data_IF_422268439714
#
_entry.id   IF_422268439714
#
_cell.length_a   1.000
_cell.length_b   1.000
_cell.length_c   1.000
_cell.angle_alpha   90.00
_cell.angle_beta   90.00
_cell.angle_gamma   90.00
#
_symmetry.space_group_name_H-M   'P 1'
#
loop_
_entity.id
_entity.type
_entity.pdbx_description
1 polymer ?
#
# COMPACT_ATOMS: atom_id res chain seq x y z
N UNK A 1 -21.46 0.00 44.18
CA UNK A 1 -22.58 0.20 42.78
C UNK A 1 -23.33 -0.97 43.43
N UNK A 2 -24.88 -0.61 43.56
CA UNK A 2 -25.88 -1.65 43.74
C UNK A 2 -25.92 -2.91 42.26
N UNK A 3 -25.38 -4.30 43.23
CA UNK A 3 -25.46 -4.96 42.27
C UNK A 3 -27.51 -5.15 41.57
N UNK A 4 -27.74 -5.72 40.53
CA UNK A 4 -28.78 -6.24 40.38
C UNK A 4 -28.89 -7.42 40.52
N UNK A 5 -30.56 -7.77 40.76
CA UNK A 5 -30.55 -9.39 40.71
C UNK A 5 -30.30 -10.23 39.98
N UNK A 6 -29.68 -10.94 39.76
CA UNK A 6 -28.88 -12.74 39.03
C UNK A 6 -29.51 -12.40 38.12
N UNK A 7 -30.86 -12.43 37.67
CA UNK A 7 -31.44 -13.17 36.26
C UNK A 7 -31.55 -11.81 35.56
N UNK A 8 -31.38 -10.23 35.81
CA UNK A 8 -30.95 -9.29 35.12
C UNK A 8 -29.41 -9.23 34.96
N UNK A 9 -28.44 -9.80 35.90
CA UNK A 9 -27.36 -9.82 35.88
C UNK A 9 -27.03 -10.77 34.47
N UNK A 10 -27.72 -11.28 34.10
CA UNK A 10 -27.56 -12.91 33.60
C UNK A 10 -28.04 -12.18 31.68
N UNK A 11 -28.86 -11.49 32.08
CA UNK A 11 -29.69 -11.19 30.74
C UNK A 11 -29.05 -9.55 30.10
N UNK A 12 -28.19 -9.08 31.42
CA UNK A 12 -27.45 -7.87 30.99
C UNK A 12 -26.02 -8.90 30.12
N UNK A 13 -25.67 -9.73 30.93
CA UNK A 13 -24.09 -10.55 29.93
C UNK A 13 -24.78 -11.56 28.65
N UNK A 14 -25.71 -12.25 28.71
CA UNK A 14 -26.41 -12.06 27.03
C UNK A 14 -26.48 -11.44 26.33
N UNK A 15 -27.05 -10.13 26.69
CA UNK A 15 -26.66 -8.76 25.81
C UNK A 15 -25.41 -8.33 25.21
N UNK A 16 -24.91 -8.16 26.05
CA UNK A 16 -23.40 -7.63 25.79
C UNK A 16 -22.29 -8.90 25.20
N UNK A 17 -22.72 -9.73 25.56
CA UNK A 17 -22.03 -11.08 24.34
C UNK A 17 -22.58 -11.18 23.22
N UNK A 18 -23.81 -11.08 22.90
CA UNK A 18 -24.60 -11.06 21.81
C UNK A 18 -24.29 -9.77 21.03
N UNK A 19 -23.89 -8.86 21.70
CA UNK A 19 -23.34 -7.47 20.82
C UNK A 19 -21.50 -7.73 20.83
N UNK A 20 -21.11 -7.64 21.39
CA UNK A 20 -19.88 -8.17 20.98
C UNK A 20 -19.36 -9.28 20.12
N UNK A 21 -20.36 -10.03 19.92
CA UNK A 21 -20.01 -11.05 18.90
C UNK A 21 -20.32 -10.53 17.41
N UNK A 22 -21.11 -9.25 17.19
CA UNK A 22 -21.65 -8.57 16.02
C UNK A 22 -20.78 -7.64 15.65
N UNK A 23 -20.07 -6.91 16.70
CA UNK A 23 -19.04 -6.11 16.29
C UNK A 23 -17.58 -7.21 15.99
N UNK A 24 -17.27 -8.01 16.29
CA UNK A 24 -16.17 -8.88 16.17
C UNK A 24 -16.68 -9.58 14.37
N UNK A 25 -17.89 -9.93 14.22
CA UNK A 25 -18.13 -10.63 12.91
C UNK A 25 -18.17 -9.59 11.85
N UNK A 26 -18.61 -7.64 12.23
CA UNK A 26 -17.84 -7.03 11.31
C UNK A 26 -16.83 -6.63 10.95
N UNK A 27 -16.07 -6.63 11.85
CA UNK A 27 -14.29 -6.63 11.92
C UNK A 27 -13.95 -7.54 11.24
N UNK A 28 -14.64 -8.80 10.80
CA UNK A 28 -14.12 -9.70 10.75
C UNK A 28 -14.03 -10.22 8.93
N UNK A 29 -15.57 -9.46 9.06
CA UNK A 29 -15.94 -9.11 7.72
C UNK A 29 -15.35 -8.25 6.58
N UNK A 30 -14.74 -6.74 7.33
CA UNK A 30 -13.89 -6.00 6.66
C UNK A 30 -12.81 -6.54 6.51
N UNK A 31 -12.39 -7.32 7.20
CA UNK A 31 -10.90 -7.80 6.65
C UNK A 31 -10.79 -8.96 5.44
N UNK A 32 -12.44 -9.50 5.49
CA UNK A 32 -12.19 -10.59 4.44
C UNK A 32 -12.41 -9.89 3.37
N UNK A 33 -13.08 -8.63 3.19
CA UNK A 33 -13.64 -7.63 1.97
C UNK A 33 -12.04 -7.20 1.40
N UNK A 34 -10.81 -6.91 2.40
CA UNK A 34 -9.81 -6.64 2.27
C UNK A 34 -8.85 -7.66 1.42
N UNK A 35 -8.66 -8.71 1.49
CA UNK A 35 -8.55 -9.75 1.20
C UNK A 35 -9.07 -9.86 -0.43
N UNK A 36 -10.11 -10.40 -0.60
CA UNK A 36 -11.10 -10.64 -1.14
C UNK A 36 -10.56 -9.37 -2.49
N UNK A 37 -10.61 -8.69 -1.80
CA UNK A 37 -10.53 -6.98 -2.86
C UNK A 37 -9.20 -6.94 -3.80
N UNK A 38 -8.43 -7.57 -2.86
CA UNK A 38 -6.63 -7.80 -3.58
C UNK A 38 -7.17 -8.91 -4.69
N UNK A 39 -7.54 -10.03 -4.20
CA UNK A 39 -7.53 -11.03 -4.89
C UNK A 39 -8.27 -11.11 -6.33
N UNK A 40 -9.47 -10.22 -6.33
CA UNK A 40 -10.22 -9.53 -7.61
C UNK A 40 -8.90 -8.42 -8.03
N UNK A 41 -8.59 -8.23 -7.67
CA UNK A 41 -7.65 -7.07 -8.70
C UNK A 41 -6.61 -8.34 -9.25
N UNK A 42 -6.22 -8.93 -8.64
CA UNK A 42 -5.37 -9.98 -9.29
C UNK A 42 -5.66 -10.68 -10.52
N UNK A 43 -6.84 -10.88 -9.94
CA UNK A 43 -7.91 -12.01 -10.74
C UNK A 43 -8.29 -10.93 -12.51
N UNK A 44 -7.96 -9.95 -12.24
CA UNK A 44 -8.45 -8.75 -13.21
C UNK A 44 -6.81 -8.94 -14.42
N UNK A 45 -6.06 -9.00 -13.42
CA UNK A 45 -4.94 -8.66 -14.44
C UNK A 45 -4.47 -9.75 -14.78
N UNK A 46 -4.90 -11.14 -14.44
CA UNK A 46 -4.73 -12.43 -14.97
C UNK A 46 -5.66 -12.52 -16.17
N UNK A 47 -6.82 -12.06 -16.02
CA UNK A 47 -7.76 -12.38 -17.38
C UNK A 47 -7.35 -12.60 -18.90
N UNK A 48 -7.29 -13.37 -19.31
CA UNK A 48 -6.76 -13.26 -20.53
C UNK A 48 -7.96 -13.16 -21.53
N UNK A 49 -8.70 -13.12 -21.24
CA UNK A 49 -10.42 -12.81 -22.45
C UNK A 49 -10.18 -11.49 -22.62
N UNK A 50 -9.33 -10.63 -22.25
CA UNK A 50 -8.67 -9.03 -22.71
C UNK A 50 -7.86 -8.96 -23.68
N UNK A 51 -7.35 -10.50 -23.78
CA UNK A 51 -6.09 -10.91 -24.66
C UNK A 51 -4.59 -11.24 -24.37
N UNK A 52 -3.73 -11.60 -24.74
CA UNK A 52 -2.27 -12.18 -23.80
C UNK A 52 -1.86 -10.56 -24.11
N UNK A 53 -1.04 -10.84 -22.76
CA UNK A 53 -0.15 -9.94 -22.26
C UNK A 53 1.05 -9.73 -23.32
N UNK A 54 1.40 -8.35 -23.63
CA UNK A 54 3.16 -8.73 -24.60
C UNK A 54 3.77 -8.48 -23.52
N UNK A 55 4.64 -9.03 -23.08
CA UNK A 55 6.23 -9.02 -22.49
C UNK A 55 7.19 -7.64 -23.67
N UNK A 56 6.95 -7.04 -22.38
CA UNK A 56 7.99 -5.59 -22.69
C UNK A 56 8.94 -5.06 -21.55
N UNK A 57 9.92 -4.79 -22.26
CA UNK A 57 10.91 -4.37 -21.35
C UNK A 57 10.86 -3.19 -20.69
N UNK A 58 10.95 -2.93 -18.91
CA UNK A 58 10.41 -1.60 -18.40
C UNK A 58 11.11 -0.35 -18.94
N UNK A 59 11.89 -0.59 -19.19
CA UNK A 59 12.50 0.99 -20.08
C UNK A 59 11.66 1.28 -21.49
N UNK A 60 10.53 0.56 -21.36
CA UNK A 60 9.73 0.74 -22.95
C UNK A 60 8.80 1.77 -22.15
N UNK A 61 8.32 1.18 -21.19
CA UNK A 61 6.57 2.29 -20.21
C UNK A 61 7.19 2.80 -18.90
N UNK A 62 8.28 2.95 -18.41
CA UNK A 62 8.89 4.20 -17.51
C UNK A 62 10.11 4.57 -17.41
N UNK A 63 10.35 5.82 -17.48
CA UNK A 63 11.61 6.23 -17.19
C UNK A 63 12.78 6.65 -15.45
N UNK A 64 13.74 6.43 -15.52
CA UNK A 64 14.26 6.70 -14.66
C UNK A 64 14.43 8.02 -14.29
N UNK A 65 14.34 8.61 -13.25
CA UNK A 65 14.25 10.10 -13.01
C UNK A 65 15.54 10.60 -12.37
N UNK A 66 16.37 11.51 -12.73
CA UNK A 66 17.71 11.71 -12.07
C UNK A 66 17.03 12.96 -10.59
N UNK A 67 18.15 12.81 -9.55
CA UNK A 67 17.45 13.46 -8.49
C UNK A 67 17.49 14.97 -8.63
N UNK A 68 16.10 15.74 -8.37
CA UNK A 68 16.06 17.26 -8.91
C UNK A 68 16.67 18.00 -7.56
N UNK A 69 17.02 17.75 -6.68
CA UNK A 69 16.72 18.30 -5.31
C UNK A 69 18.09 18.62 -5.22
N UNK A 70 18.87 20.12 -5.17
CA UNK A 70 20.42 19.62 -4.41
C UNK A 70 19.92 20.30 -2.79
N UNK A 71 20.23 19.30 -1.87
CA UNK A 71 20.13 19.12 -0.73
C UNK A 71 20.96 21.40 0.04
N UNK A 72 20.12 22.11 0.73
CA UNK A 72 20.64 22.91 1.74
C UNK A 72 20.75 22.74 2.86
N UNK A 73 21.82 22.97 3.81
CA UNK A 73 22.23 22.60 4.97
C UNK A 73 20.87 23.22 5.69
N UNK A 74 20.40 24.40 5.45
CA UNK A 74 19.53 25.15 6.34
C UNK A 74 17.92 24.57 6.11
N UNK A 75 17.59 24.09 5.12
CA UNK A 75 16.28 23.41 4.70
C UNK A 75 15.97 22.06 5.33
N UNK A 76 14.49 22.13 5.52
CA UNK A 76 14.27 20.91 6.42
C UNK A 76 13.42 19.95 5.35
N UNK A 77 13.75 18.81 5.19
CA UNK A 77 13.23 17.68 4.20
C UNK A 77 12.65 16.84 5.02
N UNK A 78 10.95 16.39 4.11
CA UNK A 78 10.69 15.23 4.73
C UNK A 78 10.67 14.08 4.05
N UNK A 79 11.26 13.07 4.41
CA UNK A 79 11.77 11.82 3.67
C UNK A 79 10.08 11.39 3.38
N UNK A 80 10.02 10.30 2.44
CA UNK A 80 9.14 9.05 2.06
C UNK A 80 9.96 8.13 2.52
N UNK A 81 9.39 6.63 2.70
CA UNK A 81 9.48 5.24 3.22
C UNK A 81 8.29 4.49 2.09
N UNK A 82 9.27 3.41 1.93
CA UNK A 82 8.23 2.43 1.27
C UNK A 82 7.97 0.84 1.78
N UNK A 83 6.74 0.84 2.66
CA UNK A 83 6.61 -0.44 3.35
C UNK A 83 6.87 -1.96 2.07
N UNK A 84 7.64 -2.78 3.39
CA UNK A 84 7.61 -3.98 2.58
C UNK A 84 6.37 -4.74 2.34
N UNK A 85 6.38 -5.87 1.60
CA UNK A 85 5.08 -6.56 0.82
C UNK A 85 4.04 -5.77 0.60
N UNK A 86 3.66 -4.67 -0.30
CA UNK A 86 3.48 -4.19 -1.04
C UNK A 86 2.48 -3.39 0.04
N UNK A 87 2.35 -2.67 0.59
CA UNK A 87 1.84 -1.62 1.93
C UNK A 87 1.62 -0.09 1.31
N UNK A 88 2.61 -0.30 0.38
CA UNK A 88 3.15 1.09 -0.51
C UNK A 88 3.98 1.86 0.13
N UNK A 89 3.65 3.44 0.19
CA UNK A 89 4.34 4.79 0.58
C UNK A 89 4.11 5.35 1.46
N UNK A 90 4.65 5.64 2.55
CA UNK A 90 4.54 6.52 4.10
C UNK A 90 5.16 7.42 3.89
N UNK A 91 4.98 8.48 4.74
CA UNK A 91 5.18 9.30 5.50
C UNK A 91 6.01 9.22 6.40
N UNK A 92 7.88 9.29 6.21
CA UNK A 92 8.91 9.27 7.12
C UNK A 92 8.99 10.86 8.04
N UNK A 93 10.23 10.65 8.30
CA UNK A 93 10.83 11.54 9.28
C UNK A 93 11.26 12.93 8.27
N UNK A 94 11.14 14.21 9.03
CA UNK A 94 11.66 15.46 8.91
C UNK A 94 13.16 15.63 9.34
N UNK A 95 13.87 16.03 8.12
CA UNK A 95 15.52 16.38 8.52
C UNK A 95 15.71 17.32 8.15
N UNK A 96 16.92 18.53 8.89
CA UNK A 96 17.80 19.77 8.40
C UNK A 96 18.67 18.90 7.43
N UNK A 97 18.95 19.40 6.19
CA UNK A 97 20.17 19.30 4.90
C UNK A 97 21.38 18.82 6.00
N UNK A 98 22.20 19.30 7.05
CA UNK A 98 23.02 18.86 7.74
C UNK A 98 22.90 17.61 8.48
N UNK A 99 21.64 17.00 8.88
CA UNK A 99 21.50 16.23 9.05
C UNK A 99 22.10 14.66 8.82
N UNK A 100 22.09 14.88 7.12
CA UNK A 100 22.60 13.84 6.32
C UNK A 100 23.21 13.66 5.97
N UNK A 101 23.69 13.08 4.65
CA UNK A 101 25.41 12.98 3.81
C UNK A 101 24.81 13.19 2.52
N UNK A 102 23.40 13.20 2.13
CA UNK A 102 22.85 12.79 0.79
C UNK A 102 23.18 14.15 0.03
N UNK A 103 24.11 14.70 -1.15
CA UNK A 103 24.24 15.76 -1.60
C UNK A 103 22.73 16.17 -2.65
N UNK A 104 22.39 15.11 -3.05
CA UNK A 104 21.05 15.42 -3.87
C UNK A 104 20.16 14.58 -3.37
N UNK A 105 18.95 14.84 -3.71
CA UNK A 105 17.41 13.93 -3.48
C UNK A 105 16.36 14.06 -4.40
N UNK A 106 15.64 13.13 -4.50
CA UNK A 106 14.43 13.31 -5.82
C UNK A 106 13.19 13.47 -4.91
N UNK A 107 12.52 14.67 -5.15
CA UNK A 107 11.40 14.45 -5.07
C UNK A 107 10.03 14.02 -5.66
N UNK A 108 9.29 13.70 -4.90
CA UNK A 108 8.23 12.67 -5.41
C UNK A 108 7.03 13.36 -5.96
N UNK A 109 6.52 12.60 -7.23
CA UNK A 109 5.28 13.10 -7.72
C UNK A 109 4.32 12.16 -7.91
N UNK A 110 2.98 12.11 -7.94
CA UNK A 110 2.05 11.92 -8.01
C UNK A 110 2.15 10.80 -9.00
N UNK A 111 1.67 9.30 -8.54
CA UNK A 111 1.50 8.31 -9.74
C UNK A 111 2.52 8.47 -10.18
N UNK A 112 4.39 8.45 -9.85
CA UNK A 112 5.85 7.62 -10.17
C UNK A 112 5.28 6.57 -8.92
N UNK A 113 6.38 5.48 -9.88
CA UNK A 113 7.10 4.08 -9.34
C UNK A 113 7.98 4.52 -8.65
N UNK A 114 8.14 4.05 -7.09
CA UNK A 114 9.93 3.82 -6.37
C UNK A 114 9.75 2.69 -5.81
N UNK A 115 10.90 2.34 -5.20
CA UNK A 115 11.30 0.96 -4.19
C UNK A 115 12.51 1.65 -3.83
N UNK A 116 13.11 0.93 -2.05
CA UNK A 116 14.43 0.79 -1.74
C UNK A 116 15.25 -0.29 -2.33
N UNK A 117 16.21 0.13 -3.08
CA UNK A 117 17.01 -0.93 -3.87
C UNK A 117 17.14 -2.24 -3.23
N UNK A 118 17.33 -2.15 -1.48
CA UNK A 118 17.94 -3.33 -0.26
C UNK A 118 16.81 -3.90 -0.08
N UNK A 119 15.57 -3.14 -0.10
CA UNK A 119 13.79 -3.77 0.29
C UNK A 119 13.37 -4.37 -1.34
N UNK A 120 13.61 -4.36 -2.35
CA UNK A 120 13.16 -4.41 -3.29
C UNK A 120 12.59 -6.04 -3.47
N UNK A 121 13.56 -7.00 -2.50
CA UNK A 121 13.19 -8.34 -2.29
C UNK A 121 12.01 -8.87 -1.43
N UNK A 122 11.72 -7.97 -1.07
CA UNK A 122 10.53 -8.23 0.39
C UNK A 122 9.42 -7.19 -0.12
N UNK A 123 9.19 -6.84 -1.39
CA UNK A 123 8.21 -6.47 -2.03
C UNK A 123 7.83 -5.11 -1.68
N UNK A 124 8.69 -4.24 -1.48
CA UNK A 124 9.00 -2.67 -0.87
C UNK A 124 8.59 -2.05 -2.28
N UNK A 125 7.31 -1.96 -2.94
CA UNK A 125 7.44 -1.51 -4.41
C UNK A 125 6.10 -0.88 -3.91
N UNK A 126 5.92 0.86 -4.41
CA UNK A 126 4.96 1.80 -4.14
C UNK A 126 4.78 2.62 -5.48
N UNK A 127 3.71 2.97 -5.82
CA UNK A 127 3.21 3.87 -6.81
C UNK A 127 2.83 5.37 -5.68
N UNK A 128 3.49 6.36 -6.18
CA UNK A 128 3.24 7.63 -5.11
C UNK A 128 2.12 8.43 -4.93
N UNK A 129 1.31 8.10 -3.60
CA UNK A 129 0.05 8.45 -3.59
C UNK A 129 -0.21 10.11 -3.78
N UNK A 130 -1.22 10.66 -4.05
CA UNK A 130 -1.09 12.14 -3.59
C UNK A 130 -1.00 12.57 -2.42
N UNK A 131 -1.41 11.96 -1.20
CA UNK A 131 -0.81 12.49 0.21
C UNK A 131 0.67 12.33 0.15
N UNK A 132 1.61 11.87 -0.65
CA UNK A 132 2.98 11.78 -0.45
C UNK A 132 3.37 12.32 -1.44
N UNK A 133 2.76 13.26 -2.39
CA UNK A 133 3.14 14.46 -3.39
C UNK A 133 3.95 15.11 -2.87
N UNK A 134 5.71 15.50 -3.16
CA UNK A 134 6.03 16.82 -2.93
C UNK A 134 7.12 16.42 -1.68
N UNK A 135 7.16 14.83 -0.94
CA UNK A 135 8.05 14.14 -0.30
C UNK A 135 9.53 14.23 -0.97
N UNK A 136 10.45 13.60 -0.15
CA UNK A 136 11.50 13.15 -0.54
C UNK A 136 12.25 11.78 -0.26
N UNK A 137 12.68 11.28 -1.47
CA UNK A 137 13.76 10.30 -1.41
C UNK A 137 15.21 10.54 -1.75
N UNK A 138 16.09 9.58 -0.88
CA UNK A 138 17.38 9.82 -1.33
C UNK A 138 17.45 8.82 -2.49
N UNK A 139 19.04 8.80 -3.09
CA UNK A 139 19.58 8.26 -4.02
C UNK A 139 19.13 6.54 -4.34
N UNK A 140 18.88 5.83 -3.08
CA UNK A 140 18.68 4.35 -2.68
C UNK A 140 17.38 4.18 -3.15
N UNK A 141 16.68 5.04 -3.35
CA UNK A 141 14.98 5.50 -3.78
C UNK A 141 15.11 5.28 -5.64
N UNK A 142 14.88 4.67 -6.29
CA UNK A 142 15.21 5.32 -7.76
C UNK A 142 13.97 5.32 -7.66
N UNK A 143 13.55 6.77 -8.68
CA UNK A 143 12.00 7.17 -9.33
C UNK A 143 12.15 6.49 -10.52
N UNK A 144 10.73 6.62 -10.72
CA UNK A 144 10.24 6.41 -12.17
C UNK A 144 8.98 6.99 -12.56
N UNK A 145 9.26 8.00 -13.85
CA UNK A 145 8.12 8.17 -14.13
C UNK A 145 7.31 7.33 -15.34
N UNK A 146 6.19 7.07 -15.08
CA UNK A 146 5.29 6.21 -16.37
C UNK A 146 4.59 7.09 -17.50
N UNK A 147 5.22 6.09 -18.55
CA UNK A 147 4.17 6.47 -19.88
C UNK A 147 2.71 5.82 -19.72
N UNK A 148 2.35 6.61 -18.74
CA UNK A 148 0.73 6.59 -18.99
C UNK A 148 -0.01 6.30 -19.99
N UNK A 149 0.27 6.60 -21.43
CA UNK A 149 -0.22 5.88 -22.97
C UNK A 149 -0.16 4.56 -22.33
N UNK A 150 1.01 3.80 -22.16
CA UNK A 150 0.95 2.31 -21.92
C UNK A 150 0.71 1.34 -20.97
N UNK A 151 0.79 2.11 -20.00
CA UNK A 151 0.77 1.42 -18.21
C UNK A 151 0.13 2.58 -17.77
N UNK A 152 -0.65 2.19 -17.06
CA UNK A 152 -1.30 3.01 -15.84
C UNK A 152 -0.69 2.39 -14.48
N UNK A 153 -0.78 3.56 -13.54
CA UNK A 153 0.00 3.44 -12.20
C UNK A 153 -1.06 2.22 -11.43
N UNK A 154 -2.08 2.19 -11.70
CA UNK A 154 -3.33 1.36 -11.06
C UNK A 154 -2.46 -0.46 -11.18
N UNK A 155 -2.21 -0.83 -12.41
CA UNK A 155 -1.78 -1.73 -13.19
C UNK A 155 -0.20 -1.97 -12.51
N UNK A 156 0.57 -1.38 -12.49
CA UNK A 156 1.97 -1.19 -12.00
C UNK A 156 2.19 -1.47 -10.54
N UNK A 157 1.05 -0.96 -9.59
CA UNK A 157 0.91 -1.17 -8.59
C UNK A 157 0.47 -2.46 -8.13
N UNK A 158 -0.84 -3.06 -8.78
CA UNK A 158 -1.32 -4.07 -8.34
C UNK A 158 0.10 -5.61 -8.82
N UNK A 159 0.24 -5.18 -9.88
CA UNK A 159 1.29 -6.02 -10.58
C UNK A 159 2.63 -6.64 -9.53
N UNK A 160 3.45 -5.17 -9.05
CA UNK A 160 3.84 -5.47 -8.20
C UNK A 160 3.80 -5.70 -6.33
N UNK A 161 2.51 -5.28 -6.12
CA UNK A 161 1.67 -6.02 -4.47
C UNK A 161 1.93 -7.65 -5.02
N UNK A 162 2.26 -8.62 -6.01
CA UNK A 162 2.03 -9.73 -6.01
C UNK A 162 3.05 -10.48 -5.55
N UNK A 163 3.44 -10.80 -4.42
CA UNK A 163 4.68 -12.09 -3.87
C UNK A 163 5.73 -12.64 -5.06
N UNK A 164 4.32 -13.36 -6.15
CA UNK A 164 5.44 -14.31 -6.47
C UNK A 164 6.02 -13.53 -7.53
N UNK A 165 5.94 -12.17 -7.79
CA UNK A 165 6.83 -10.91 -8.58
C UNK A 165 8.07 -11.04 -7.66
N UNK A 166 7.99 -10.71 -6.92
CA UNK A 166 9.26 -10.62 -5.31
C UNK A 166 10.38 -11.60 -5.53
N UNK A 167 10.01 -12.67 -5.40
CA UNK A 167 11.16 -13.93 -6.33
C UNK A 167 11.82 -14.10 -7.51
N UNK A 168 10.95 -13.36 -8.63
CA UNK A 168 11.46 -13.48 -9.74
C UNK A 168 12.19 -12.44 -10.06
N UNK A 169 12.01 -11.05 -9.41
CA UNK A 169 12.70 -9.81 -9.33
C UNK A 169 14.08 -9.79 -8.43
N UNK A 170 14.13 -10.84 -7.40
CA UNK A 170 15.06 -10.96 -6.20
C UNK A 170 16.21 -12.02 -6.78
N UNK A 171 15.89 -13.25 -7.86
CA UNK A 171 16.76 -14.30 -8.46
C UNK A 171 17.39 -13.09 -9.33
N UNK A 172 17.27 -11.67 -9.90
CA UNK A 172 18.25 -11.01 -10.93
C UNK A 172 18.85 -10.59 -9.90
N UNK A 173 18.92 -9.86 -8.84
CA UNK A 173 19.49 -9.11 -7.87
C UNK A 173 20.99 -9.39 -7.75
N UNK A 174 21.94 -8.74 -7.08
CA UNK A 174 23.16 -8.81 -6.49
C UNK A 174 23.07 -9.16 -5.51
N UNK A 175 23.77 -10.08 -5.13
CA UNK A 175 24.60 -10.25 -3.45
C UNK A 175 24.79 -11.60 -2.85
N UNK A 176 25.42 -12.17 -2.18
CA UNK A 176 25.71 -13.09 -1.55
C UNK A 176 25.19 -13.47 -0.30
N UNK A 177 24.55 -12.90 -0.08
CA UNK A 177 23.47 -12.54 1.16
C UNK A 177 21.94 -11.73 0.73
N UNK A 178 21.12 -12.78 0.95
CA UNK A 178 19.61 -12.86 0.89
C UNK A 178 19.46 -11.24 1.63
N UNK A 179 19.60 -10.97 2.36
CA UNK A 179 19.39 -9.97 3.17
C UNK A 179 19.75 -8.37 2.48
N UNK A 180 21.51 -8.61 1.41
CA UNK A 180 21.79 -7.63 1.18
C UNK A 180 22.02 -7.81 -0.83
N UNK A 181 20.78 -8.17 -1.08
CA UNK A 181 20.29 -8.20 -2.45
C UNK A 181 20.03 -6.81 -3.03
N UNK A 182 20.68 -6.18 -3.85
CA UNK A 182 20.17 -4.81 -4.06
C UNK A 182 19.60 -5.48 -5.62
N UNK A 183 18.04 -4.49 -5.86
CA UNK A 183 17.58 -4.36 -7.17
C UNK A 183 18.13 -3.03 -7.88
N UNK A 184 19.32 -3.00 -8.72
CA UNK A 184 19.78 -2.64 -9.50
C UNK A 184 18.80 -1.16 -10.53
N UNK A 185 18.76 -0.13 -10.69
CA UNK A 185 17.76 0.43 -11.91
C UNK A 185 17.79 -0.30 -13.20
N UNK A 186 19.48 -0.33 -13.53
CA UNK A 186 19.45 -1.21 -14.44
C UNK A 186 18.80 -2.57 -14.86
N UNK A 187 18.81 -3.08 -13.59
CA UNK A 187 18.21 -4.45 -13.59
C UNK A 187 16.67 -4.24 -13.87
N UNK A 188 16.26 -3.36 -12.93
CA UNK A 188 14.76 -2.85 -13.44
C UNK A 188 14.21 -2.84 -14.46
N UNK A 189 14.86 -1.80 -15.43
CA UNK A 189 14.86 -1.24 -16.80
C UNK A 189 14.81 -2.36 -17.51
N UNK A 190 15.51 -3.50 -17.47
CA UNK A 190 15.59 -4.92 -18.28
C UNK A 190 14.25 -5.92 -17.84
N UNK A 191 13.95 -5.64 -17.16
CA UNK A 191 12.69 -6.45 -16.45
C UNK A 191 11.53 -6.44 -17.84
N UNK A 192 11.03 -7.92 -18.25
CA UNK A 192 10.34 -8.06 -18.71
C UNK A 192 8.64 -7.71 -18.58
N UNK A 193 8.39 -6.76 -18.20
CA UNK A 193 6.83 -7.03 -17.63
C UNK A 193 5.54 -7.35 -18.75
N UNK A 194 4.67 -8.27 -18.39
CA UNK A 194 3.72 -8.98 -19.20
C UNK A 194 2.82 -7.58 -19.20
N UNK A 195 2.85 -6.56 -20.03
CA UNK A 195 2.00 -5.55 -20.20
C UNK A 195 0.82 -5.96 -20.76
N UNK A 196 -0.49 -5.48 -20.03
CA UNK A 196 -1.57 -6.08 -20.39
C UNK A 196 -2.20 -5.24 -21.44
N UNK A 197 -3.44 -5.44 -22.27
CA UNK A 197 -4.34 -4.53 -22.98
C UNK A 197 -4.44 -3.54 -22.30
N UNK A 198 -4.74 -2.12 -22.83
CA UNK A 198 -4.96 -1.19 -22.04
C UNK A 198 -6.62 -0.64 -21.75
N UNK A 199 -7.63 -1.56 -22.56
CA UNK A 199 -8.72 -2.02 -21.61
C UNK A 199 -8.91 -2.51 -20.64
N UNK A 200 -8.22 -3.31 -20.25
CA UNK A 200 -8.04 -4.41 -19.47
C UNK A 200 -7.62 -3.63 -18.11
N UNK A 201 -6.52 -2.55 -18.22
CA UNK A 201 -6.13 -1.85 -17.46
C UNK A 201 -6.86 -0.37 -17.08
N UNK A 202 -7.90 -0.35 -17.78
CA UNK A 202 -9.11 0.68 -17.46
C UNK A 202 -9.94 0.07 -16.74
N UNK A 203 -10.32 -1.53 -16.75
CA UNK A 203 -10.87 -2.33 -15.91
C UNK A 203 -10.55 -2.15 -14.54
N UNK A 204 -9.19 -2.62 -14.46
CA UNK A 204 -8.61 -2.41 -13.29
C UNK A 204 -9.24 -0.92 -12.44
N UNK A 205 -8.43 -0.08 -13.36
CA UNK A 205 -8.37 1.26 -12.45
C UNK A 205 -9.85 1.72 -12.13
N UNK A 206 -11.07 1.16 -12.73
CA UNK A 206 -12.13 1.39 -12.40
C UNK A 206 -13.02 0.58 -11.55
N UNK A 207 -12.07 -0.59 -11.04
CA UNK A 207 -12.49 -1.55 -10.42
C UNK A 207 -11.54 -0.86 -8.97
N UNK A 208 -10.48 -0.81 -9.36
CA UNK A 208 -10.44 -0.23 -7.93
C UNK A 208 -10.38 1.07 -7.35
N UNK A 209 -10.60 2.16 -8.03
CA UNK A 209 -11.33 3.64 -7.47
C UNK A 209 -12.60 2.71 -6.73
N UNK A 210 -13.46 2.01 -7.50
CA UNK A 210 -14.84 1.65 -6.65
C UNK A 210 -14.40 0.92 -4.98
N UNK A 211 -13.40 0.49 -5.08
CA UNK A 211 -12.74 -0.74 -3.67
C UNK A 211 -12.33 0.97 -3.04
N UNK A 212 -11.78 1.60 -3.68
CA UNK A 212 -11.09 2.94 -2.75
C UNK A 212 -12.38 4.07 -1.93
N UNK A 213 -13.19 3.64 -3.16
CA UNK A 213 -14.51 4.34 -2.34
C UNK A 213 -15.49 3.60 -0.91
N UNK A 214 -15.15 2.46 -1.01
CA UNK A 214 -15.90 2.05 -0.22
C UNK A 214 -14.96 1.78 1.01
N UNK A 215 -13.33 1.53 0.86
CA UNK A 215 -12.65 1.81 1.85
C UNK A 215 -12.50 3.10 2.80
N UNK A 216 -12.95 4.09 1.74
CA UNK A 216 -13.41 5.24 2.71
C UNK A 216 -14.09 5.21 3.39
N UNK A 217 -15.62 4.85 2.99
CA UNK A 217 -16.39 4.90 3.72
C UNK A 217 -16.28 3.92 5.22
N UNK A 218 -16.09 2.78 4.93
CA UNK A 218 -15.52 1.79 5.89
C UNK A 218 -14.37 2.49 6.83
N UNK A 219 -13.55 3.08 6.40
CA UNK A 219 -12.35 4.30 7.67
C UNK A 219 -13.21 4.92 8.53
N UNK A 220 -14.47 5.77 7.37
CA UNK A 220 -15.39 7.12 8.39
C UNK A 220 -16.28 6.50 9.09
N UNK A 221 -16.25 4.99 9.82
CA UNK A 221 -17.15 4.27 10.30
C UNK A 221 -16.21 3.61 11.22
N UNK A 222 -14.53 3.43 11.11
CA UNK A 222 -14.06 2.56 12.03
C UNK A 222 -13.75 2.89 13.45
N UNK A 223 -13.53 4.14 13.45
CA UNK A 223 -14.10 4.85 14.90
C UNK A 223 -15.12 4.73 15.68
N UNK A 224 -16.30 4.58 14.93
CA UNK A 224 -17.35 4.09 15.82
C UNK A 224 -17.82 3.36 15.90
N UNK A 225 -17.32 2.00 15.20
CA UNK A 225 -17.22 0.79 15.75
C UNK A 225 -16.38 0.09 16.50
N UNK A 226 -15.36 0.86 16.77
CA UNK A 226 -14.44 0.77 17.50
C UNK A 226 -14.90 1.15 19.01
N UNK A 227 -15.33 2.05 19.15
CA UNK A 227 -16.12 2.42 20.18
C UNK A 227 -17.68 2.01 20.75
N UNK A 228 -18.22 1.26 19.51
CA UNK A 228 -19.31 0.27 20.02
C UNK A 228 -18.75 -0.30 21.15
N UNK A 229 -17.62 -1.46 21.66
CA UNK A 229 -17.96 -2.58 22.63
C UNK A 229 -17.53 -1.40 24.13
N UNK A 230 -16.43 -0.71 24.05
CA UNK A 230 -16.68 0.01 25.22
C UNK A 230 -18.17 0.83 25.83
N UNK A 231 -18.34 1.58 24.98
CA UNK A 231 -19.99 2.02 25.07
C UNK A 231 -21.03 1.00 25.82
N UNK A 232 -21.33 -0.24 24.70
CA UNK A 232 -22.27 -1.15 25.68
C UNK A 232 -22.22 -1.52 26.84
N UNK A 233 -20.21 -1.58 27.44
CA UNK A 233 -19.95 -1.78 28.35
C UNK A 233 -20.16 -0.96 29.26
N UNK A 234 -20.07 0.58 29.14
CA UNK A 234 -20.30 1.52 29.68
C UNK A 234 -21.74 1.47 30.59
N UNK A 235 -22.25 1.57 29.70
CA UNK A 235 -24.02 1.52 29.59
C UNK A 235 -24.68 0.10 30.37
N UNK A 236 -23.65 -0.71 30.00
CA UNK A 236 -24.40 -1.86 31.16
C UNK A 236 -23.75 -1.63 32.45
N UNK A 237 -22.49 -1.44 33.21
CA UNK A 237 -21.89 -0.40 34.60
C UNK A 237 -23.04 0.28 34.90
N UNK A 238 -24.02 1.02 34.36
CA UNK A 238 -24.15 2.14 34.36
C UNK A 238 -25.91 1.91 34.80
N UNK A 239 -26.36 0.34 34.29
CA UNK A 239 -27.57 -0.26 34.34
C UNK A 239 -28.17 0.51 33.18
N UNK A 240 -28.13 0.29 31.90
CA UNK A 240 -28.76 1.27 31.18
C UNK A 240 -28.86 0.09 29.93
N UNK A 241 -28.48 -0.56 29.65
CA UNK A 241 -28.82 -2.03 28.80
C UNK A 241 -30.50 -2.64 29.49
#
# INVERSE_FOLDING_TARGET
IPLPPLDEQRRIVERVEALAARIAEAQSLREEIHQESESLLRSILADKSFGEPVPTPMREIVKLREPDVIVDPNETYHFAGVYSFGHGIFRGIRKMGNQFAYPKLTRLRTNEFTYPKLMAWEGAYAIVSPECDGLVVSTEFPVFELNQEKILPETMGVYFCNPAIWETLSGQSTGTNVRRRRLNPQTFLNYEFPLPPMKQQLVLRSVQARLASLRHLQTETQEELDALLPSVLDRAFKGEL
#
